data_IF_169944805596
#
_entry.id   IF_169944805596
#
_cell.length_a   1.000
_cell.length_b   1.000
_cell.length_c   1.000
_cell.angle_alpha   90.00
_cell.angle_beta   90.00
_cell.angle_gamma   90.00
#
_symmetry.space_group_name_H-M   'P 1'
#
loop_
_entity.id
_entity.type
_entity.pdbx_description
1 polymer ?
#
# COMPACT_ATOMS: atom_id res chain seq x y z
N UNK A 1 93.47 62.46 10.36
CA UNK A 1 93.16 63.32 10.25
C UNK A 1 91.58 62.17 9.99
N UNK A 2 90.46 62.66 10.44
CA UNK A 2 89.43 61.99 10.23
C UNK A 2 88.71 62.16 9.29
N UNK A 3 87.89 60.83 9.12
CA UNK A 3 86.12 61.05 8.72
C UNK A 3 85.76 59.24 8.50
N UNK A 4 84.69 58.76 9.45
CA UNK A 4 83.66 58.80 9.51
C UNK A 4 83.33 57.79 8.54
N UNK A 5 82.61 56.59 9.04
CA UNK A 5 82.08 55.07 8.40
C UNK A 5 80.44 55.83 8.62
N UNK A 6 79.54 56.09 7.41
CA UNK A 6 77.87 56.42 7.64
C UNK A 6 78.14 54.93 7.56
N UNK A 7 77.27 54.08 8.49
CA UNK A 7 76.16 53.11 8.37
C UNK A 7 74.63 53.52 7.89
N UNK A 8 74.61 52.64 6.88
CA UNK A 8 73.23 52.85 6.99
C UNK A 8 72.25 51.46 7.18
N UNK A 9 71.79 51.96 8.69
CA UNK A 9 70.86 50.65 8.92
C UNK A 9 69.08 51.04 8.26
N UNK A 10 69.01 50.16 7.13
CA UNK A 10 67.54 50.11 6.58
C UNK A 10 66.69 49.44 7.46
N UNK A 11 66.19 49.12 8.64
CA UNK A 11 65.17 47.82 8.91
C UNK A 11 63.70 48.45 8.33
N UNK A 12 63.77 47.78 7.28
CA UNK A 12 62.04 47.76 6.65
C UNK A 12 61.44 46.35 7.46
N UNK A 13 60.69 46.44 8.32
CA UNK A 13 59.71 45.72 9.03
C UNK A 13 58.32 46.03 8.01
N UNK A 14 58.61 44.60 7.50
CA UNK A 14 57.28 44.76 6.78
C UNK A 14 56.11 44.44 8.04
N UNK A 15 55.50 45.82 8.59
CA UNK A 15 53.99 45.27 8.63
C UNK A 15 52.77 44.46 8.35
N UNK A 16 52.98 43.25 8.12
CA UNK A 16 52.08 42.71 7.83
C UNK A 16 50.09 43.27 8.10
N UNK A 17 49.34 43.36 6.76
CA UNK A 17 48.60 44.09 7.13
C UNK A 17 47.39 43.18 7.15
N UNK A 18 46.28 43.30 8.41
CA UNK A 18 45.52 42.29 8.74
C UNK A 18 44.36 42.66 7.64
N UNK A 19 44.74 42.58 6.65
CA UNK A 19 43.04 42.49 5.87
C UNK A 19 42.42 40.79 5.54
N UNK A 20 41.22 41.40 6.32
CA UNK A 20 39.73 40.74 5.98
C UNK A 20 40.13 39.17 6.15
N UNK A 21 40.09 38.87 7.30
CA UNK A 21 39.03 37.24 7.96
C UNK A 21 37.71 37.32 8.08
N UNK A 22 37.33 38.46 7.74
CA UNK A 22 35.61 38.62 8.06
C UNK A 22 34.25 38.49 7.08
N UNK A 23 35.00 37.75 5.99
CA UNK A 23 34.00 37.11 4.67
C UNK A 23 33.41 35.61 5.06
N UNK A 24 34.13 34.91 6.10
CA UNK A 24 34.04 33.61 5.67
C UNK A 24 32.73 32.72 6.75
N UNK A 25 32.31 33.68 7.83
CA UNK A 25 31.23 33.37 9.03
C UNK A 25 29.89 33.18 7.95
N UNK A 26 29.40 33.23 7.23
CA UNK A 26 28.38 33.19 6.58
C UNK A 26 28.32 31.91 5.82
N UNK A 27 29.57 31.55 4.81
CA UNK A 27 29.56 30.47 4.23
C UNK A 27 29.43 28.55 5.04
N UNK A 28 29.94 29.22 6.42
CA UNK A 28 29.69 27.98 6.61
C UNK A 28 27.91 27.57 7.41
N UNK A 29 27.30 28.18 8.08
CA UNK A 29 26.13 28.51 7.66
C UNK A 29 25.55 27.59 6.87
N UNK A 30 25.45 28.26 5.79
CA UNK A 30 24.95 27.95 4.95
C UNK A 30 25.20 25.98 4.12
N UNK A 31 26.37 25.86 4.40
CA UNK A 31 26.84 24.55 4.30
C UNK A 31 26.54 23.66 5.17
N UNK A 32 26.25 24.45 6.58
CA UNK A 32 25.93 23.08 7.62
C UNK A 32 24.33 23.21 7.36
N UNK A 33 23.41 23.61 6.72
CA UNK A 33 21.96 23.71 6.66
C UNK A 33 22.09 23.19 5.29
N UNK A 34 22.57 22.92 4.32
CA UNK A 34 22.78 22.35 2.91
C UNK A 34 23.26 20.76 3.55
N UNK A 35 23.90 20.45 4.03
CA UNK A 35 24.23 18.82 5.04
C UNK A 35 22.76 18.63 5.55
N UNK A 36 22.49 19.20 5.95
CA UNK A 36 21.37 19.09 7.23
C UNK A 36 19.95 18.92 6.65
N UNK A 37 19.60 19.65 5.13
CA UNK A 37 18.44 19.12 4.06
C UNK A 37 18.80 17.58 3.51
N UNK A 38 19.77 17.56 3.05
CA UNK A 38 20.64 16.67 2.23
C UNK A 38 20.21 14.82 3.01
N UNK A 39 20.89 15.04 4.69
CA UNK A 39 20.54 14.12 5.31
C UNK A 39 18.98 14.09 5.81
N UNK A 40 18.17 15.01 5.88
CA UNK A 40 17.00 14.72 5.71
C UNK A 40 15.85 14.09 4.65
N UNK A 41 16.66 14.29 3.19
CA UNK A 41 16.51 14.09 2.21
C UNK A 41 16.76 12.56 2.09
N UNK A 42 17.92 12.06 2.39
CA UNK A 42 18.20 10.72 2.35
C UNK A 42 17.03 9.69 3.44
N UNK A 43 17.05 10.79 4.63
CA UNK A 43 15.97 9.67 5.16
C UNK A 43 14.62 9.61 4.98
N UNK A 44 14.30 10.28 4.17
CA UNK A 44 12.88 10.77 3.28
C UNK A 44 13.09 9.11 2.28
N UNK A 45 13.93 9.56 1.90
CA UNK A 45 13.76 8.42 0.59
C UNK A 45 14.11 6.71 1.21
N UNK A 46 14.86 6.99 1.96
CA UNK A 46 14.72 5.51 2.51
C UNK A 46 13.39 5.31 3.47
N UNK A 47 12.33 6.17 4.49
CA UNK A 47 11.44 5.70 4.40
C UNK A 47 10.26 5.60 3.51
N UNK A 48 10.65 6.09 2.01
CA UNK A 48 9.79 5.90 1.08
C UNK A 48 10.21 4.28 0.48
N UNK A 49 11.05 3.98 0.39
CA UNK A 49 11.62 2.51 0.17
C UNK A 49 11.21 1.34 1.17
N UNK A 50 11.26 1.98 2.18
CA UNK A 50 10.69 0.89 3.47
C UNK A 50 9.23 0.83 3.44
N UNK A 51 8.22 1.88 2.73
CA UNK A 51 6.94 1.38 2.59
C UNK A 51 6.56 1.06 1.18
N UNK A 52 7.36 1.21 0.35
CA UNK A 52 7.00 0.58 -0.87
C UNK A 52 7.61 -1.03 -1.02
N UNK A 53 8.54 -1.16 0.09
CA UNK A 53 8.52 -2.63 0.52
C UNK A 53 7.59 -3.17 1.31
N UNK A 54 7.09 -2.61 1.85
CA UNK A 54 5.68 -3.00 2.37
C UNK A 54 4.32 -3.20 1.38
N UNK A 55 4.47 -2.53 0.94
CA UNK A 55 3.20 -1.99 0.15
C UNK A 55 3.43 -3.11 -0.96
N UNK A 56 4.39 -3.87 -1.09
CA UNK A 56 4.77 -4.85 -1.95
C UNK A 56 4.34 -6.19 -1.80
N UNK A 57 5.01 -6.41 -0.39
CA UNK A 57 4.81 -7.59 0.03
C UNK A 57 3.59 -7.87 0.84
N UNK A 58 2.31 -6.69 0.83
CA UNK A 58 1.39 -7.20 1.42
C UNK A 58 0.35 -7.22 -0.11
N UNK A 59 1.17 -7.02 -1.41
CA UNK A 59 0.11 -6.97 -2.43
C UNK A 59 0.75 -8.72 -2.87
N UNK A 60 2.09 -9.15 -2.85
CA UNK A 60 2.28 -10.24 -2.72
C UNK A 60 1.31 -11.42 -1.92
N UNK A 61 0.95 -10.47 -0.86
CA UNK A 61 -0.11 -12.14 -0.39
C UNK A 61 -1.24 -12.19 -0.71
N UNK A 62 -2.23 -10.23 -0.71
CA UNK A 62 -3.28 -10.34 -1.64
C UNK A 62 -3.35 -10.93 -3.17
N UNK A 63 -1.91 -11.22 -3.91
CA UNK A 63 -2.12 -12.15 -4.97
C UNK A 63 -2.32 -13.47 -5.02
N UNK A 64 -1.36 -13.76 -4.13
CA UNK A 64 -1.37 -15.25 -3.64
C UNK A 64 -2.60 -15.66 -3.06
N UNK A 65 -3.52 -15.30 -2.27
CA UNK A 65 -4.92 -15.88 -1.96
C UNK A 65 -5.95 -15.48 -3.08
N UNK A 66 -6.10 -14.75 -3.71
CA UNK A 66 -6.77 -14.47 -5.10
C UNK A 66 -5.99 -15.81 -5.90
N UNK A 67 -4.87 -16.16 -6.32
CA UNK A 67 -4.46 -16.97 -6.93
C UNK A 67 -4.78 -17.91 -6.84
N UNK A 68 -4.05 -18.64 -5.21
CA UNK A 68 -5.06 -20.17 -4.45
C UNK A 68 -6.27 -20.00 -4.86
N UNK A 69 -7.50 -19.10 -4.46
CA UNK A 69 -8.73 -19.06 -4.77
C UNK A 69 -9.19 -19.31 -6.18
N UNK A 70 -8.17 -18.98 -7.24
CA UNK A 70 -9.08 -19.59 -8.40
C UNK A 70 -8.74 -20.61 -8.78
N UNK A 71 -7.34 -21.28 -7.78
CA UNK A 71 -6.96 -22.74 -8.36
C UNK A 71 -8.07 -23.69 -7.61
N UNK A 72 -8.66 -23.42 -6.35
CA UNK A 72 -9.23 -24.37 -5.43
C UNK A 72 -10.71 -24.14 -6.12
N UNK A 73 -11.27 -22.69 -5.85
CA UNK A 73 -12.50 -22.69 -6.16
C UNK A 73 -13.44 -22.88 -7.59
N UNK A 74 -12.45 -22.06 -8.66
CA UNK A 74 -12.46 -22.57 -9.75
C UNK A 74 -11.75 -24.08 -10.69
N UNK A 75 -11.43 -24.54 -10.09
CA UNK A 75 -10.54 -25.91 -10.56
C UNK A 75 -9.51 -25.52 -11.62
N UNK A 76 -9.15 -24.17 -11.65
CA UNK A 76 -8.07 -24.23 -12.95
C UNK A 76 -6.67 -24.30 -11.59
N UNK A 77 -5.86 -25.27 -12.57
CA UNK A 77 -4.51 -25.45 -11.95
C UNK A 77 -3.86 -25.28 -13.11
N UNK A 78 -2.88 -24.43 -12.96
CA UNK A 78 -2.10 -24.31 -14.74
C UNK A 78 -0.68 -24.55 -13.82
N UNK A 79 0.36 -25.11 -14.18
CA UNK A 79 1.70 -24.85 -13.53
C UNK A 79 2.53 -23.31 -13.63
N UNK A 80 2.62 -22.66 -14.41
CA UNK A 80 2.55 -21.06 -13.75
C UNK A 80 1.80 -20.47 -12.55
N UNK A 81 0.53 -21.19 -12.41
CA UNK A 81 -0.18 -20.74 -11.03
C UNK A 81 0.30 -21.29 -10.18
N UNK A 82 0.99 -22.59 -10.42
CA UNK A 82 1.47 -23.18 -8.90
C UNK A 82 2.67 -22.63 -8.64
N UNK A 83 3.78 -22.18 -9.54
CA UNK A 83 5.13 -21.21 -9.41
C UNK A 83 4.67 -19.73 -8.95
N UNK A 84 3.64 -19.02 -9.05
CA UNK A 84 3.44 -18.32 -8.96
C UNK A 84 3.18 -18.46 -7.56
N UNK A 85 2.52 -19.31 -6.68
CA UNK A 85 1.87 -19.53 -5.82
C UNK A 85 3.19 -19.84 -4.57
N UNK A 86 4.12 -20.96 -5.53
CA UNK A 86 5.39 -21.49 -4.61
C UNK A 86 6.28 -19.81 -4.28
N UNK A 87 6.84 -19.25 -5.63
CA UNK A 87 6.82 -18.17 -5.23
C UNK A 87 6.51 -17.12 -3.71
N UNK A 88 5.20 -17.20 -3.85
CA UNK A 88 4.41 -16.12 -2.48
C UNK A 88 4.35 -17.02 -1.47
N UNK A 89 4.95 -17.67 -1.31
CA UNK A 89 4.31 -19.27 0.12
C UNK A 89 5.23 -18.29 1.09
N UNK A 90 5.46 -17.12 1.76
CA UNK A 90 6.11 -16.94 2.70
C UNK A 90 5.04 -16.77 3.91
N UNK A 91 4.02 -16.07 3.77
CA UNK A 91 2.95 -15.76 4.81
C UNK A 91 1.85 -15.92 4.96
N UNK A 92 0.65 -15.65 6.52
CA UNK A 92 -0.20 -16.21 6.56
C UNK A 92 -1.51 -15.48 5.19
N UNK A 93 -2.32 -16.15 4.84
CA UNK A 93 -3.40 -15.24 3.93
C UNK A 93 -4.47 -14.67 4.90
N UNK A 94 -4.38 -13.44 4.86
CA UNK A 94 -5.64 -12.91 5.42
C UNK A 94 -6.73 -12.91 4.72
N UNK A 95 -7.88 -12.36 5.44
CA UNK A 95 -9.28 -12.21 4.88
C UNK A 95 -9.09 -11.33 3.63
N UNK A 96 -10.48 -10.89 2.92
CA UNK A 96 -11.03 -10.27 1.91
C UNK A 96 -10.41 -8.53 1.90
N UNK A 97 -10.14 -8.11 1.33
CA UNK A 97 -9.63 -6.53 1.34
C UNK A 97 -9.92 -6.17 -0.13
N UNK A 98 -11.02 -5.54 -0.16
CA UNK A 98 -11.35 -5.20 -1.80
C UNK A 98 -10.92 -3.95 -2.36
N UNK A 99 -10.20 -2.99 -1.48
CA UNK A 99 -9.32 -1.98 -2.30
C UNK A 99 -7.67 -2.64 -2.50
N UNK A 100 -7.62 -3.60 -1.34
CA UNK A 100 -6.38 -4.33 -1.76
C UNK A 100 -6.34 -4.98 -3.12
N UNK A 101 -7.34 -6.14 -2.97
CA UNK A 101 -7.51 -6.76 -4.51
C UNK A 101 -7.90 -6.06 -5.40
N UNK A 102 -8.83 -4.38 -5.24
CA UNK A 102 -8.37 -4.03 -6.96
C UNK A 102 -7.07 -3.51 -6.61
N UNK A 103 -6.03 -3.30 -6.09
CA UNK A 103 -4.34 -2.95 -6.71
C UNK A 103 -3.89 -3.97 -6.96
N UNK A 104 -4.14 -5.26 -6.63
CA UNK A 104 -3.59 -6.33 -6.76
C UNK A 104 -4.25 -6.74 -8.37
N UNK A 105 -5.41 -6.58 -8.40
CA UNK A 105 -6.00 -6.97 -9.94
C UNK A 105 -5.65 -6.08 -11.19
N UNK A 106 -6.05 -4.27 -10.94
CA UNK A 106 -5.22 -3.52 -11.60
C UNK A 106 -3.53 -3.80 -12.05
N UNK A 107 -2.63 -3.66 -11.09
CA UNK A 107 -1.33 -3.60 -11.70
C UNK A 107 -0.91 -4.64 -11.25
N UNK A 108 -1.79 -5.82 -11.17
CA UNK A 108 -1.27 -7.43 -11.60
C UNK A 108 -1.38 -8.69 -12.37
N UNK A 109 -2.65 -8.47 -13.37
CA UNK A 109 -3.36 -8.79 -13.59
C UNK A 109 -4.09 -8.42 -15.08
N UNK A 110 -3.53 -9.21 -16.41
CA UNK A 110 -4.45 -8.77 -17.18
C UNK A 110 -5.95 -8.44 -17.39
N UNK A 111 -6.75 -7.85 -17.62
CA UNK A 111 -8.18 -7.54 -18.07
C UNK A 111 -8.76 -8.88 -18.39
N UNK A 112 -8.27 -9.32 -19.21
CA UNK A 112 -8.95 -10.29 -19.25
C UNK A 112 -8.68 -12.10 -18.98
N UNK A 113 -7.84 -12.34 -17.72
CA UNK A 113 -7.15 -13.12 -17.43
C UNK A 113 -8.58 -13.90 -15.88
N UNK A 114 -8.79 -15.08 -15.82
CA UNK A 114 -9.18 -15.37 -14.70
C UNK A 114 -9.55 -14.94 -13.60
N UNK A 115 -7.96 -14.38 -13.04
CA UNK A 115 -7.56 -13.83 -11.94
C UNK A 115 -8.13 -12.41 -11.75
N UNK A 116 -8.33 -11.38 -12.88
CA UNK A 116 -9.18 -10.17 -12.60
C UNK A 116 -10.91 -10.58 -12.82
N UNK A 117 -11.07 -11.65 -13.71
CA UNK A 117 -12.79 -11.61 -13.86
C UNK A 117 -13.61 -12.44 -12.28
N UNK A 118 -12.34 -13.30 -11.70
CA UNK A 118 -12.73 -14.06 -10.42
C UNK A 118 -12.94 -12.96 -9.28
N UNK A 119 -12.71 -10.88 -9.60
CA UNK A 119 -13.15 -10.03 -8.72
C UNK A 119 -14.29 -9.90 -8.58
N UNK A 120 -15.05 -9.99 -9.73
CA UNK A 120 -16.58 -10.09 -9.79
C UNK A 120 -17.34 -11.12 -8.80
N UNK A 121 -16.40 -12.52 -9.23
CA UNK A 121 -17.36 -13.50 -8.39
C UNK A 121 -16.96 -12.92 -6.77
N UNK A 122 -15.94 -12.33 -6.33
CA UNK A 122 -15.42 -12.30 -4.39
C UNK A 122 -16.45 -11.20 -4.74
N UNK A 123 -16.39 -9.99 -5.06
CA UNK A 123 -17.36 -8.87 -4.48
C UNK A 123 -18.57 -8.31 -4.98
N UNK A 124 -18.53 -9.01 -6.36
CA UNK A 124 -20.08 -8.66 -7.14
C UNK A 124 -19.77 -7.49 -7.90
N UNK A 125 -18.38 -6.57 -7.55
CA UNK A 125 -18.16 -5.39 -8.28
C UNK A 125 -16.84 -5.46 -9.42
N UNK A 126 -16.97 -4.77 -10.31
CA UNK A 126 -15.84 -4.39 -10.41
C UNK A 126 -14.69 -3.49 -10.15
N UNK A 127 -13.57 -3.59 -10.34
CA UNK A 127 -12.44 -2.77 -10.32
C UNK A 127 -12.98 -1.34 -10.37
N UNK A 128 -12.84 -1.26 -11.83
CA UNK A 128 -13.53 0.04 -11.92
C UNK A 128 -14.40 0.80 -11.22
N UNK A 129 -15.75 0.28 -10.66
CA UNK A 129 -16.34 1.00 -10.10
C UNK A 129 -16.35 1.10 -8.55
N UNK A 130 -15.48 0.34 -7.79
CA UNK A 130 -14.69 0.49 -6.77
C UNK A 130 -13.84 1.84 -6.83
N UNK A 131 -13.04 2.13 -7.86
CA UNK A 131 -11.93 3.29 -7.64
C UNK A 131 -13.09 4.52 -7.77
N UNK A 132 -14.36 4.32 -8.60
CA UNK A 132 -15.47 5.26 -9.08
C UNK A 132 -16.13 5.90 -7.39
N UNK A 133 -15.83 4.53 -6.58
CA UNK A 133 -16.84 4.79 -5.10
C UNK A 133 -16.35 6.07 -4.48
N UNK A 134 -16.76 7.07 -3.52
CA UNK A 134 -16.59 7.95 -2.15
C UNK A 134 -16.28 7.27 -0.90
N UNK A 135 -15.40 6.95 -1.00
CA UNK A 135 -14.86 5.70 0.14
C UNK A 135 -15.09 6.31 1.60
N UNK A 136 -15.21 7.49 2.43
CA UNK A 136 -15.80 8.06 3.22
C UNK A 136 -17.50 7.35 3.26
N UNK A 137 -18.15 7.18 2.27
CA UNK A 137 -20.19 7.70 2.48
C UNK A 137 -19.60 5.90 2.21
N UNK A 138 -18.97 4.70 1.81
CA UNK A 138 -19.27 3.69 1.85
C UNK A 138 -18.60 2.31 2.54
N UNK A 139 -17.89 2.84 3.53
CA UNK A 139 -16.86 2.42 4.35
C UNK A 139 -17.63 1.30 4.78
N UNK A 140 -18.54 0.81 5.64
CA UNK A 140 -19.33 -0.88 6.07
C UNK A 140 -19.68 -0.81 4.89
N UNK A 141 -20.00 -0.48 4.03
CA UNK A 141 -20.41 -1.45 2.75
C UNK A 141 -19.46 -2.12 2.43
N UNK A 142 -18.50 -1.42 2.13
CA UNK A 142 -17.05 -2.05 1.42
C UNK A 142 -16.80 -3.40 2.60
N UNK A 143 -16.57 -2.55 3.73
CA UNK A 143 -16.32 -4.09 5.06
C UNK A 143 -17.30 -4.99 5.09
N UNK A 144 -18.86 -4.66 4.61
CA UNK A 144 -19.21 -5.84 4.59
C UNK A 144 -18.91 -6.70 3.43
N UNK A 145 -18.78 -6.58 2.00
CA UNK A 145 -18.12 -6.98 0.68
C UNK A 145 -17.07 -7.72 1.24
N UNK A 146 -15.74 -7.06 2.07
CA UNK A 146 -14.47 -8.24 2.41
C UNK A 146 -15.17 -9.28 3.24
N UNK A 147 -16.18 -9.01 4.47
CA UNK A 147 -16.63 -10.52 5.06
C UNK A 147 -16.94 -11.46 4.15
N UNK A 148 -17.61 -11.01 3.00
CA UNK A 148 -18.47 -11.66 2.07
C UNK A 148 -17.58 -12.57 1.28
N UNK A 149 -16.35 -11.88 0.40
CA UNK A 149 -15.20 -12.57 0.01
C UNK A 149 -14.36 -13.30 1.08
N UNK A 150 -14.47 -12.63 2.09
CA UNK A 150 -13.47 -13.90 3.08
C UNK A 150 -14.21 -15.03 3.26
N UNK A 151 -15.45 -15.39 3.44
CA UNK A 151 -15.84 -16.66 3.21
C UNK A 151 -15.66 -17.17 2.08
N UNK A 152 -15.89 -16.86 1.36
CA UNK A 152 -15.59 -17.21 0.35
C UNK A 152 -13.86 -18.00 -0.30
N UNK A 153 -13.20 -17.00 0.07
CA UNK A 153 -11.92 -17.55 0.23
C UNK A 153 -11.43 -18.50 1.24
N UNK A 154 -11.82 -18.64 2.10
CA UNK A 154 -11.18 -19.46 3.30
C UNK A 154 -11.76 -20.58 3.16
N UNK A 155 -12.78 -20.51 2.57
CA UNK A 155 -13.86 -21.85 1.82
C UNK A 155 -13.70 -22.66 0.40
N UNK A 156 -12.66 -21.84 -0.22
CA UNK A 156 -12.63 -22.20 -1.95
C UNK A 156 -14.02 -22.46 -2.83
N UNK A 157 -14.87 -21.13 -2.59
CA UNK A 157 -16.07 -21.43 -2.73
C UNK A 157 -16.58 -19.90 -3.99
N UNK A 158 -16.97 -20.61 -5.00
CA UNK A 158 -17.76 -19.57 -6.15
C UNK A 158 -19.39 -19.09 -5.57
N UNK A 159 -19.87 -19.50 -4.20
CA UNK A 159 -21.85 -19.20 -4.13
C UNK A 159 -21.10 -18.60 -2.31
N UNK A 160 -21.14 -17.93 -1.74
CA UNK A 160 -21.98 -17.82 -0.24
C UNK A 160 -23.03 -18.95 0.46
N UNK A 161 -22.91 -18.91 1.50
CA UNK A 161 -23.15 -20.47 2.10
C UNK A 161 -24.73 -20.46 2.05
N UNK A 162 -25.32 -19.81 2.18
CA UNK A 162 -27.03 -19.50 2.17
C UNK A 162 -27.38 -18.84 0.91
N UNK A 163 -28.34 -19.21 0.28
CA UNK A 163 -29.01 -18.02 -1.30
C UNK A 163 -29.53 -16.71 -0.19
N UNK A 164 -29.71 -16.85 0.86
CA UNK A 164 -29.90 -14.91 1.33
C UNK A 164 -28.67 -14.25 2.00
N UNK A 165 -27.80 -15.05 2.13
CA UNK A 165 -26.38 -14.39 1.96
C UNK A 165 -25.88 -13.84 0.58
N UNK A 166 -26.42 -14.66 -0.40
CA UNK A 166 -26.18 -14.39 -1.39
C UNK A 166 -27.24 -12.77 -2.44
N UNK A 167 -28.01 -13.28 -1.66
CA UNK A 167 -29.06 -12.12 -2.79
C UNK A 167 -28.77 -10.98 -1.50
N UNK A 168 -28.45 -11.03 -0.39
CA UNK A 168 -27.99 -10.02 0.67
C UNK A 168 -26.79 -9.43 -0.03
N UNK A 169 -25.63 -9.98 -0.30
CA UNK A 169 -24.43 -9.00 -1.59
C UNK A 169 -24.74 -8.32 -2.16
N UNK A 170 -25.96 -9.00 -3.26
CA UNK A 170 -26.39 -8.38 -4.55
C UNK A 170 -27.21 -7.11 -4.45
N UNK A 171 -28.01 -7.01 -2.93
CA UNK A 171 -28.70 -6.21 -3.46
C UNK A 171 -27.92 -5.06 -2.70
N UNK A 172 -26.94 -4.97 -1.52
CA UNK A 172 -25.75 -4.36 -1.10
C UNK A 172 -25.09 -3.81 -2.29
N UNK A 173 -24.58 -4.26 -3.44
CA UNK A 173 -23.77 -4.23 -4.55
C UNK A 173 -25.02 -3.30 -5.17
N UNK A 174 -26.15 -3.69 -5.68
CA UNK A 174 -27.47 -2.67 -6.50
C UNK A 174 -27.05 -1.22 -6.16
N UNK A 175 -27.43 -1.39 -4.56
CA UNK A 175 -27.45 -0.14 -3.73
C UNK A 175 -26.19 0.93 -4.01
N UNK A 176 -24.88 0.32 -3.84
CA UNK A 176 -23.70 1.04 -4.41
C UNK A 176 -23.62 1.30 -5.75
N UNK A 177 -24.23 0.63 -6.81
CA UNK A 177 -24.10 0.66 -7.78
C UNK A 177 -24.70 2.14 -8.19
N UNK A 178 -25.92 2.02 -7.54
CA UNK A 178 -27.09 3.21 -7.85
C UNK A 178 -26.82 4.12 -7.13
N UNK A 179 -25.54 4.69 -6.07
CA UNK A 179 -24.80 5.60 -5.60
C UNK A 179 -26.05 5.44 -4.22
N UNK A 180 -26.51 4.47 -3.82
CA UNK A 180 -27.50 4.89 -2.43
C UNK A 180 -26.79 4.60 -1.29
N UNK A 181 -26.41 5.37 -0.99
CA UNK A 181 -25.15 5.29 0.04
C UNK A 181 -25.54 4.94 1.50
N UNK A 182 -26.38 5.48 1.48
CA UNK A 182 -26.98 5.91 3.41
C UNK A 182 -27.76 4.39 3.46
N UNK A 183 -28.69 3.87 2.36
CA UNK A 183 -29.06 2.72 2.24
C UNK A 183 -28.22 1.90 2.32
N UNK A 184 -27.00 1.87 1.27
CA UNK A 184 -26.30 0.50 1.52
C UNK A 184 -25.13 0.77 2.57
N UNK A 185 -25.09 1.95 3.62
CA UNK A 185 -24.59 1.47 5.07
C UNK A 185 -25.31 1.16 5.94
N UNK A 186 -26.82 1.38 5.80
CA UNK A 186 -27.87 1.04 6.97
C UNK A 186 -27.96 -0.81 6.82
N UNK A 187 -27.86 -1.16 5.73
CA UNK A 187 -27.63 -2.34 5.29
C UNK A 187 -26.69 -3.49 5.64
N UNK A 188 -26.05 -3.18 5.58
CA UNK A 188 -24.43 -2.97 6.07
C UNK A 188 -24.01 -3.93 7.33
N UNK A 189 -24.90 -3.31 8.17
CA UNK A 189 -24.88 -3.31 9.76
C UNK A 189 -25.54 -4.45 9.95
N UNK A 190 -26.92 -5.07 9.04
CA UNK A 190 -27.33 -6.53 9.42
C UNK A 190 -26.33 -7.35 8.57
N UNK A 191 -25.39 -7.05 7.91
CA UNK A 191 -24.74 -8.20 6.82
C UNK A 191 -24.10 -8.82 7.52
N UNK A 192 -24.48 -10.36 7.53
CA UNK A 192 -23.83 -11.80 7.72
C UNK A 192 -23.84 -11.72 9.46
N UNK A 193 -23.85 -10.62 10.35
CA UNK A 193 -24.43 -10.55 11.97
C UNK A 193 -24.54 -12.03 12.44
N UNK A 194 -25.87 -12.60 11.61
CA UNK A 194 -26.20 -13.70 12.10
C UNK A 194 -25.82 -15.01 12.37
N UNK A 195 -25.07 -15.40 11.53
CA UNK A 195 -23.97 -16.52 11.16
C UNK A 195 -22.53 -16.95 11.50
N UNK A 196 -22.39 -15.86 11.79
CA UNK A 196 -20.81 -15.99 13.03
C UNK A 196 -20.99 -16.98 13.95
N UNK A 197 -22.51 -17.27 14.81
CA UNK A 197 -22.53 -17.85 15.75
C UNK A 197 -22.59 -19.15 15.39
N UNK A 198 -23.07 -19.30 14.60
CA UNK A 198 -23.47 -21.39 14.05
C UNK A 198 -22.72 -22.12 13.65
N UNK A 199 -21.56 -21.37 13.00
CA UNK A 199 -20.58 -22.40 13.01
C UNK A 199 -19.33 -22.69 13.43
N UNK A 200 -19.72 -22.13 15.02
CA UNK A 200 -18.68 -22.57 15.31
C UNK A 200 -19.46 -24.43 16.80
N UNK A 201 -20.48 -24.59 16.17
CA UNK A 201 -20.83 -26.46 16.39
C UNK A 201 -20.43 -27.41 15.78
N UNK A 202 -20.36 -27.12 14.66
CA UNK A 202 -19.50 -28.36 13.64
C UNK A 202 -18.56 -29.33 13.78
N UNK A 203 -18.00 -29.09 14.92
CA UNK A 203 -16.68 -29.84 14.59
C UNK A 203 -16.88 -30.75 15.61
N UNK A 204 -17.58 -32.02 15.49
CA UNK A 204 -17.59 -33.39 16.34
C UNK A 204 -17.18 -34.52 15.20
#
# INVERSE_FOLDING_TARGET
>A
MSHTHIAYHSSVEDKENPRDASAYEGGFGFLAEMRGILAEMAKMNDGLKDLESHRQSHLDIRQRAVSTWVRDALRIDTERRKEEMLRLNKDVIHGGDVRSDVMVVTERYRKNSTAWQSFRTLYGLTPDNVNDFDQPKCYRSLQALDRAASILLRNARTNLLTEAMGKQREDLVALLLEEKYEEAEKMSSTFLSENESSVAEEKF
#
